data_IF_806833493476
#
_entry.id   IF_806833493476
#
_cell.length_a   1.000
_cell.length_b   1.000
_cell.length_c   1.000
_cell.angle_alpha   90.00
_cell.angle_beta   90.00
_cell.angle_gamma   90.00
#
_symmetry.space_group_name_H-M   'P 1'
#
loop_
_entity.id
_entity.type
_entity.pdbx_description
1 polymer ?
#
# COMPACT_ATOMS: atom_id res chain seq x y z
N UNK A 1 -48.87 16.53 9.34
CA UNK A 1 -49.37 16.08 8.07
C UNK A 1 -48.89 14.06 7.60
N UNK A 2 -49.59 13.67 7.53
CA UNK A 2 -49.74 12.31 7.46
C UNK A 2 -49.01 12.17 5.84
N UNK A 3 -47.69 11.08 6.00
CA UNK A 3 -47.38 11.22 4.63
C UNK A 3 -47.95 10.02 4.39
N UNK A 4 -48.33 10.46 2.92
CA UNK A 4 -49.22 8.96 2.25
C UNK A 4 -48.19 7.99 2.12
N UNK A 5 -49.18 6.84 2.55
CA UNK A 5 -48.88 5.27 2.15
C UNK A 5 -48.54 4.88 0.94
N UNK A 6 -46.74 5.22 0.52
CA UNK A 6 -46.65 5.20 -1.32
C UNK A 6 -46.73 3.46 -1.13
N UNK A 7 -48.03 2.97 -2.31
CA UNK A 7 -48.14 1.88 -2.71
C UNK A 7 -47.09 1.04 -2.93
N UNK A 8 -46.91 -0.28 -1.86
CA UNK A 8 -45.23 -0.76 -1.72
C UNK A 8 -44.84 -1.37 -2.97
N UNK A 9 -45.34 -1.39 -3.94
CA UNK A 9 -44.93 -1.35 -5.40
C UNK A 9 -44.19 -0.01 -5.65
N UNK A 10 -44.73 1.31 -5.56
CA UNK A 10 -43.99 2.27 -6.47
C UNK A 10 -42.93 2.64 -4.96
N UNK A 11 -42.90 2.28 -4.26
CA UNK A 11 -41.68 2.39 -2.84
C UNK A 11 -40.82 1.72 -3.42
N UNK A 12 -40.85 0.50 -3.88
CA UNK A 12 -39.76 -0.86 -4.11
C UNK A 12 -39.08 -0.37 -5.13
N UNK A 13 -40.18 0.28 -6.30
CA UNK A 13 -39.39 0.55 -7.72
C UNK A 13 -38.34 1.88 -7.37
N UNK A 14 -38.89 2.49 -6.76
CA UNK A 14 -38.11 3.96 -6.55
C UNK A 14 -37.06 3.96 -5.84
N UNK A 15 -36.83 2.54 -4.53
CA UNK A 15 -35.42 2.10 -4.08
C UNK A 15 -34.95 1.57 -5.17
N UNK A 16 -35.71 0.53 -5.98
CA UNK A 16 -34.48 0.34 -6.89
C UNK A 16 -33.93 1.16 -8.11
N UNK A 17 -34.48 2.27 -8.31
CA UNK A 17 -34.11 3.16 -9.29
C UNK A 17 -33.13 4.17 -8.32
N UNK A 18 -33.14 4.56 -7.07
CA UNK A 18 -32.01 5.19 -6.49
C UNK A 18 -31.04 3.93 -5.99
N UNK A 19 -31.43 2.91 -6.17
CA UNK A 19 -30.04 1.96 -5.87
C UNK A 19 -29.18 1.89 -6.92
N UNK A 20 -29.98 1.69 -8.45
CA UNK A 20 -29.56 1.54 -9.72
C UNK A 20 -28.86 3.00 -10.02
N UNK A 21 -28.97 4.13 -9.43
CA UNK A 21 -28.45 5.36 -9.87
C UNK A 21 -27.16 5.47 -8.85
N UNK A 22 -27.01 5.04 -8.27
CA UNK A 22 -25.84 5.25 -7.21
C UNK A 22 -24.75 3.87 -7.95
N UNK A 23 -25.22 2.73 -8.34
CA UNK A 23 -24.00 1.71 -8.52
C UNK A 23 -24.01 2.66 -10.20
N UNK A 24 -24.35 3.26 -10.81
CA UNK A 24 -24.22 4.25 -12.13
C UNK A 24 -23.03 5.03 -11.48
N UNK A 25 -23.00 6.17 -10.35
CA UNK A 25 -22.18 7.00 -10.47
C UNK A 25 -20.72 6.35 -9.79
N UNK A 26 -20.79 5.00 -9.22
CA UNK A 26 -20.01 4.13 -8.71
C UNK A 26 -19.40 3.92 -9.96
N UNK A 27 -20.03 3.67 -10.62
CA UNK A 27 -19.36 2.89 -11.58
C UNK A 27 -18.33 4.05 -12.96
N UNK A 28 -18.99 5.15 -12.45
CA UNK A 28 -18.50 6.56 -13.10
C UNK A 28 -17.16 7.10 -12.88
N UNK A 29 -17.15 6.79 -11.80
CA UNK A 29 -15.50 6.58 -10.76
C UNK A 29 -14.38 6.82 -11.21
N UNK A 30 -13.52 7.32 -11.49
CA UNK A 30 -11.89 7.38 -11.88
C UNK A 30 -11.03 6.13 -10.94
N UNK A 31 -10.99 4.65 -11.61
CA UNK A 31 -10.50 4.04 -11.04
C UNK A 31 -8.39 4.01 -11.09
N UNK A 32 -7.79 4.52 -10.29
CA UNK A 32 -6.79 4.61 -10.76
C UNK A 32 -5.77 2.77 -10.70
N UNK A 33 -5.09 2.40 -11.65
CA UNK A 33 -4.14 0.65 -11.56
C UNK A 33 -3.71 0.39 -10.10
N UNK A 34 -3.56 -0.54 -9.50
CA UNK A 34 -3.19 -0.95 -8.39
C UNK A 34 -1.55 -0.77 -8.61
N UNK A 35 -1.06 -1.55 -9.54
CA UNK A 35 0.28 -1.45 -9.40
C UNK A 35 0.77 0.75 -9.53
N UNK A 36 0.51 1.29 -10.25
CA UNK A 36 0.48 2.91 -9.94
C UNK A 36 0.34 3.17 -8.93
N UNK A 37 -0.94 3.16 -7.96
CA UNK A 37 -1.51 3.27 -6.57
C UNK A 37 -0.35 2.84 -5.68
N UNK A 38 0.49 1.60 -5.80
CA UNK A 38 1.60 0.90 -5.08
C UNK A 38 2.68 1.52 -5.01
N UNK A 39 3.37 2.05 -6.54
CA UNK A 39 3.91 2.85 -6.70
C UNK A 39 4.05 4.30 -6.31
N UNK A 40 3.14 4.84 -6.15
CA UNK A 40 2.77 5.71 -5.17
C UNK A 40 3.13 6.19 -3.83
N UNK A 41 2.54 4.66 -2.91
CA UNK A 41 2.99 4.23 -1.78
C UNK A 41 3.69 4.51 -1.31
N UNK A 42 4.66 3.54 -2.26
CA UNK A 42 6.22 3.76 -1.98
C UNK A 42 7.18 4.39 -2.35
N UNK A 43 6.46 5.45 -2.80
CA UNK A 43 6.96 6.74 -3.78
C UNK A 43 7.08 7.87 -2.00
N UNK A 44 5.86 7.77 -1.61
CA UNK A 44 5.51 9.13 -0.64
C UNK A 44 6.00 8.15 0.89
N UNK A 45 6.18 6.79 1.13
CA UNK A 45 6.62 6.37 2.17
C UNK A 45 8.15 6.27 2.30
N UNK A 46 8.91 6.08 1.15
CA UNK A 46 10.22 6.65 1.05
C UNK A 46 11.16 7.98 1.13
N UNK A 47 10.09 8.97 0.57
CA UNK A 47 10.53 10.04 0.44
C UNK A 47 10.27 10.62 1.58
N UNK A 48 9.34 10.40 2.45
CA UNK A 48 9.15 11.29 3.77
C UNK A 48 9.86 10.55 5.40
N UNK A 49 10.28 11.55 5.70
CA UNK A 49 11.31 10.88 7.04
C UNK A 49 10.18 10.89 7.83
N UNK A 50 10.16 9.36 8.49
CA UNK A 50 9.73 9.18 9.88
C UNK A 50 10.24 9.13 10.45
N UNK A 51 10.47 9.71 11.61
CA UNK A 51 11.48 9.32 12.79
C UNK A 51 11.08 8.42 14.38
N UNK A 52 9.96 7.78 14.10
CA UNK A 52 9.00 6.83 14.67
C UNK A 52 9.61 5.04 14.17
N UNK A 53 10.69 5.32 13.06
CA UNK A 53 11.43 4.27 12.93
C UNK A 53 12.65 4.90 12.59
N UNK A 54 13.59 5.14 13.69
CA UNK A 54 15.11 5.39 13.75
C UNK A 54 15.99 4.47 13.01
N UNK A 55 15.35 3.04 13.15
CA UNK A 55 16.13 2.13 12.20
C UNK A 55 16.72 2.25 10.71
N UNK A 56 15.41 2.86 9.50
CA UNK A 56 15.39 3.70 8.76
C UNK A 56 15.93 4.67 8.47
N UNK A 57 15.22 5.51 9.21
CA UNK A 57 15.47 7.42 9.24
C UNK A 57 16.51 7.96 9.89
N UNK A 58 17.05 7.22 11.06
CA UNK A 58 17.88 8.01 12.13
C UNK A 58 17.21 8.56 12.77
N UNK A 59 17.75 8.85 13.87
CA UNK A 59 17.16 9.75 15.28
C UNK A 59 16.79 11.04 15.02
N UNK A 60 15.70 11.38 15.31
CA UNK A 60 15.01 13.08 15.07
C UNK A 60 16.51 13.92 15.46
N UNK A 61 16.96 15.02 14.61
CA UNK A 61 17.85 16.19 14.72
C UNK A 61 17.35 16.68 16.12
N UNK A 62 18.51 17.55 16.51
CA UNK A 62 18.21 18.70 17.37
C UNK A 62 17.14 19.97 17.63
N UNK A 63 16.48 19.79 16.82
CA UNK A 63 15.03 20.28 16.26
C UNK A 63 13.84 19.99 16.86
N UNK A 64 13.73 18.70 17.26
CA UNK A 64 12.88 18.12 18.13
C UNK A 64 12.89 18.17 19.69
N UNK A 65 11.92 19.06 20.38
CA UNK A 65 11.65 19.28 22.01
C UNK A 65 11.76 18.01 22.95
N UNK A 66 11.88 16.80 22.02
CA UNK A 66 11.81 15.66 23.15
C UNK A 66 13.46 15.14 23.05
N UNK A 67 14.21 15.11 22.11
CA UNK A 67 15.84 15.00 22.48
C UNK A 67 16.41 16.04 23.55
N UNK A 68 16.18 15.52 24.41
CA UNK A 68 16.95 15.98 25.31
C UNK A 68 18.33 16.00 25.46
N UNK A 69 18.91 17.44 25.33
CA UNK A 69 20.44 17.32 25.97
C UNK A 69 20.31 16.84 27.33
N UNK A 70 20.55 15.26 27.42
CA UNK A 70 20.65 14.52 28.73
C UNK A 70 22.42 15.08 28.54
N UNK A 71 22.51 15.69 29.63
CA UNK A 71 23.73 15.92 30.77
C UNK A 71 23.19 14.47 31.69
N UNK A 72 23.37 13.58 31.34
CA UNK A 72 23.59 12.40 32.60
C UNK A 72 23.74 11.15 31.47
N UNK A 73 24.65 10.67 31.43
CA UNK A 73 25.77 9.30 31.39
C UNK A 73 24.96 7.84 31.57
N UNK A 74 23.96 7.50 30.72
CA UNK A 74 23.70 6.22 30.76
C UNK A 74 23.43 5.54 29.51
N UNK A 75 24.43 4.52 28.98
CA UNK A 75 24.74 4.01 27.30
C UNK A 75 23.38 3.32 27.58
N UNK A 76 22.05 4.03 26.83
CA UNK A 76 21.22 2.68 26.03
C UNK A 76 21.91 1.97 25.06
N UNK A 77 23.02 1.08 25.23
CA UNK A 77 23.15 0.04 24.81
C UNK A 77 22.47 -0.61 23.46
N UNK A 78 22.01 -0.39 22.78
CA UNK A 78 21.48 -0.82 21.46
C UNK A 78 22.75 -1.74 20.83
N UNK A 79 22.00 -3.33 21.75
CA UNK A 79 22.77 -4.39 21.33
C UNK A 79 22.34 -4.33 19.70
N UNK A 80 23.77 -4.78 18.81
CA UNK A 80 23.05 -4.81 17.35
C UNK A 80 22.22 -6.38 17.60
N UNK A 81 20.94 -5.98 17.36
CA UNK A 81 20.50 -7.85 16.79
C UNK A 81 21.76 -8.31 16.06
N UNK A 82 21.83 -9.77 16.36
CA UNK A 82 22.78 -10.03 15.66
C UNK A 82 22.58 -10.86 14.37
N UNK A 83 23.22 -10.45 13.53
CA UNK A 83 22.47 -10.23 11.97
C UNK A 83 22.20 -11.31 11.70
N UNK A 84 20.90 -11.73 11.42
CA UNK A 84 20.15 -12.82 10.83
C UNK A 84 20.79 -12.41 9.56
N UNK A 85 21.81 -13.69 9.12
CA UNK A 85 22.45 -14.19 7.49
C UNK A 85 21.25 -14.65 7.30
N UNK A 86 20.98 -13.84 6.46
CA UNK A 86 20.00 -14.08 5.37
C UNK A 86 20.84 -14.68 4.10
N UNK A 87 21.62 -16.30 4.32
CA UNK A 87 22.30 -16.46 3.48
C UNK A 87 21.19 -17.36 2.39
N UNK A 88 20.53 -16.89 1.82
CA UNK A 88 20.03 -17.29 0.40
C UNK A 88 19.60 -15.83 0.03
N UNK A 89 20.65 -15.35 -1.53
CA UNK A 89 20.42 -15.31 -2.76
C UNK A 89 21.42 -14.53 -3.31
N UNK A 90 22.52 -14.77 -3.45
CA UNK A 90 23.75 -14.05 -4.07
C UNK A 90 23.07 -13.87 -5.72
N UNK A 91 22.83 -12.80 -7.03
CA UNK A 91 22.50 -13.60 -8.12
C UNK A 91 24.14 -13.47 -8.56
N UNK A 92 24.06 -15.04 -9.02
CA UNK A 92 25.70 -14.91 -9.93
C UNK A 92 25.14 -14.93 -11.26
N UNK A 93 25.52 -14.04 -12.42
CA UNK A 93 25.73 -14.19 -13.86
C UNK A 93 26.25 -15.29 -14.49
N UNK A 94 25.71 -16.58 -13.83
CA UNK A 94 26.30 -17.36 -15.45
C UNK A 94 25.52 -19.03 -15.44
N UNK A 95 24.13 -18.70 -15.77
CA UNK A 95 22.94 -19.73 -15.99
C UNK A 95 22.25 -19.35 -16.91
N UNK A 96 22.75 -18.63 -18.34
CA UNK A 96 22.36 -17.81 -19.71
C UNK A 96 22.78 -19.37 -20.72
N UNK A 97 23.05 -20.23 -20.25
CA UNK A 97 23.68 -21.06 -21.49
C UNK A 97 23.55 -22.65 -20.88
N UNK A 98 22.73 -23.15 -21.01
CA UNK A 98 22.31 -24.78 -21.52
C UNK A 98 20.91 -25.05 -21.14
N UNK A 99 19.93 -25.96 -22.00
CA UNK A 99 19.19 -26.30 -22.09
C UNK A 99 17.91 -25.39 -22.36
N UNK A 100 18.17 -25.29 -24.28
CA UNK A 100 16.89 -25.06 -25.05
C UNK A 100 15.49 -25.95 -24.44
N UNK A 101 14.34 -25.47 -24.27
CA UNK A 101 13.04 -25.71 -24.16
C UNK A 101 12.62 -24.77 -24.35
N UNK A 102 11.31 -25.03 -25.26
CA UNK A 102 10.17 -23.91 -25.45
C UNK A 102 8.87 -24.49 -24.33
N UNK A 103 8.72 -23.57 -23.63
CA UNK A 103 7.55 -23.69 -23.27
C UNK A 103 6.36 -22.06 -23.06
N UNK A 104 5.80 -21.44 -23.95
CA UNK A 104 5.01 -20.80 -23.38
C UNK A 104 4.17 -20.43 -22.19
N UNK A 105 4.52 -19.58 -21.76
CA UNK A 105 3.84 -18.81 -20.20
C UNK A 105 2.69 -17.34 -21.16
N UNK A 106 1.84 -17.55 -21.91
CA UNK A 106 0.57 -16.34 -21.83
C UNK A 106 0.43 -14.93 -21.45
N UNK A 107 0.62 -14.44 -22.41
CA UNK A 107 0.19 -13.34 -22.57
C UNK A 107 -0.73 -12.76 -21.19
N UNK A 108 -0.76 -11.05 -21.33
CA UNK A 108 -1.49 -10.67 -20.25
C UNK A 108 -3.03 -10.52 -20.47
N UNK A 109 -3.83 -11.76 -19.43
CA UNK A 109 -5.16 -11.05 -19.40
C UNK A 109 -5.11 -10.62 -17.74
N UNK A 110 -5.72 -9.16 -17.80
CA UNK A 110 -6.38 -8.67 -17.57
C UNK A 110 -6.76 -7.28 -18.01
N UNK A 111 -7.34 -6.92 -18.18
CA UNK A 111 -8.70 -5.82 -18.78
C UNK A 111 -9.52 -5.74 -17.29
N UNK A 112 -8.83 -4.83 -16.50
CA UNK A 112 -9.94 -4.87 -15.18
C UNK A 112 -10.54 -3.41 -15.29
N UNK A 113 -11.74 -3.22 -16.23
CA UNK A 113 -12.19 -1.94 -15.95
C UNK A 113 -12.05 -1.48 -14.82
#
# INVERSE_FOLDING_TARGET
MPTPVKNISEYKLQRLLEHNQRLREQLDLPRVKVSQASSMLIKYVTTTKDYLVPSVWGLPGPADPFVTKSSDDHPIRCRPIAKLTYSLLDPHPTLFQLLGGHSLFILPRNNYY
#
